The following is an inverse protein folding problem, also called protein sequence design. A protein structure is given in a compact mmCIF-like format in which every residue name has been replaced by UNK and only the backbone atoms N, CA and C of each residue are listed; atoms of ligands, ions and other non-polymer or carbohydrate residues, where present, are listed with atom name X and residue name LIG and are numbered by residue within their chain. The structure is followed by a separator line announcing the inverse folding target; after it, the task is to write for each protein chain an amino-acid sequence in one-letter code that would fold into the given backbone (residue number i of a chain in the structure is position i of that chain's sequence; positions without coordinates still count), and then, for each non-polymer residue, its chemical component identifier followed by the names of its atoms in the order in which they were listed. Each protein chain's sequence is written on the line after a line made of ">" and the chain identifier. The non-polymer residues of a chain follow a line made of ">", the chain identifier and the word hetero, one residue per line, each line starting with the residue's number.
data_IF_718905993701
#
_entry.id   IF_718905993701
#
_cell.length_a   1.000
_cell.length_b   1.000
_cell.length_c   1.000
_cell.angle_alpha   90.00
_cell.angle_beta   90.00
_cell.angle_gamma   90.00
#
_symmetry.space_group_name_H-M   'P 1'
#
loop_
_entity.id
_entity.type
_entity.pdbx_description
1 polymer ?
#
# COMPACT_ATOMS: atom_id res chain seq x y z
N UNK A 1 41.60 20.62 -29.87
CA UNK A 1 40.34 21.35 -28.72
C UNK A 1 39.16 20.23 -28.65
N UNK A 2 38.75 20.32 -27.44
CA UNK A 2 38.23 19.13 -26.90
C UNK A 2 36.81 18.96 -27.30
N UNK A 3 36.66 17.65 -27.42
CA UNK A 3 35.51 17.36 -27.90
C UNK A 3 34.45 17.18 -26.22
N UNK A 4 33.50 17.74 -26.13
CA UNK A 4 32.64 17.70 -24.85
C UNK A 4 31.98 16.45 -24.45
N UNK A 5 32.49 15.87 -23.49
CA UNK A 5 31.36 14.59 -22.86
C UNK A 5 30.39 15.25 -22.22
N UNK A 6 28.96 15.62 -23.20
CA UNK A 6 28.01 16.26 -22.17
C UNK A 6 26.77 14.72 -21.93
N UNK A 7 27.57 14.38 -20.66
CA UNK A 7 27.08 13.46 -19.87
C UNK A 7 25.68 14.60 -18.82
N UNK A 8 24.71 14.25 -19.33
CA UNK A 8 23.47 15.01 -18.35
C UNK A 8 23.33 14.87 -17.18
N UNK A 9 23.47 14.94 -16.36
CA UNK A 9 23.27 14.51 -14.65
C UNK A 9 22.25 13.55 -15.11
N UNK A 10 22.60 12.29 -14.97
CA UNK A 10 20.48 11.40 -14.34
C UNK A 10 20.21 12.41 -13.58
N UNK A 11 18.67 12.47 -13.54
CA UNK A 11 17.64 12.90 -12.80
C UNK A 11 17.96 12.02 -11.39
N UNK A 12 17.64 12.92 -9.81
CA UNK A 12 17.37 11.86 -9.06
C UNK A 12 16.60 11.43 -8.90
N UNK A 13 16.42 9.98 -8.82
CA UNK A 13 15.99 8.75 -8.59
C UNK A 13 15.57 9.36 -7.03
N UNK A 14 14.02 8.37 -6.44
CA UNK A 14 13.76 7.90 -5.50
C UNK A 14 13.13 7.44 -4.79
N UNK A 15 13.09 6.73 -3.60
CA UNK A 15 12.54 5.68 -3.45
C UNK A 15 10.48 6.04 -2.39
N UNK A 16 9.82 4.67 -2.60
CA UNK A 16 8.45 4.88 -1.81
C UNK A 16 8.43 3.24 -0.97
N UNK A 17 8.19 3.72 0.51
CA UNK A 17 8.72 2.93 1.39
C UNK A 17 6.68 2.53 2.09
N UNK A 18 6.61 1.57 1.87
CA UNK A 18 5.38 1.06 2.37
C UNK A 18 5.60 0.75 4.26
N UNK A 19 5.12 1.16 4.91
CA UNK A 19 5.05 0.56 6.95
C UNK A 19 3.94 0.21 7.00
N UNK A 20 3.80 -0.82 7.20
CA UNK A 20 2.32 -1.72 7.63
C UNK A 20 2.43 -1.94 9.20
N UNK A 21 1.21 -2.15 9.10
CA UNK A 21 1.16 -2.03 10.75
C UNK A 21 -0.54 -2.82 10.71
N UNK A 22 -0.21 -3.36 11.89
CA UNK A 22 -2.01 -3.97 12.51
C UNK A 22 -2.52 -2.24 12.76
N UNK A 23 -4.15 -2.42 13.08
CA UNK A 23 -4.68 -1.40 12.35
C UNK A 23 -5.03 -0.75 14.38
N UNK A 24 -5.32 -2.25 14.87
CA UNK A 24 -5.53 -2.01 16.40
C UNK A 24 -4.10 -1.82 17.24
N UNK A 25 -3.26 -2.84 17.32
CA UNK A 25 -2.45 -2.53 18.22
C UNK A 25 -1.26 -2.10 17.98
N UNK A 26 -0.90 -1.48 16.22
CA UNK A 26 0.25 -0.69 15.81
C UNK A 26 1.32 -1.95 15.66
N UNK A 27 1.29 -2.53 15.66
CA UNK A 27 2.63 -3.49 15.85
C UNK A 27 2.85 -3.72 14.19
N UNK A 28 4.31 -4.06 13.41
CA UNK A 28 4.59 -3.93 12.96
C UNK A 28 3.57 -5.21 11.86
N UNK A 29 3.22 -5.31 10.74
CA UNK A 29 2.78 -6.38 9.88
C UNK A 29 3.60 -7.03 8.62
N UNK A 30 4.30 -8.26 9.35
CA UNK A 30 5.09 -9.18 8.11
C UNK A 30 3.78 -9.42 7.25
N UNK A 31 4.37 -9.70 5.66
CA UNK A 31 3.61 -10.47 4.56
C UNK A 31 2.31 -10.03 4.21
N UNK A 32 2.40 -8.36 3.88
CA UNK A 32 1.16 -7.30 3.03
C UNK A 32 1.84 -7.22 1.88
N UNK A 33 1.74 -7.51 0.75
CA UNK A 33 2.05 -7.39 -0.70
C UNK A 33 1.47 -6.29 -1.21
N UNK A 34 2.06 -5.55 -1.81
CA UNK A 34 2.02 -4.17 -2.77
C UNK A 34 2.76 -3.98 -3.88
N UNK A 35 1.98 -3.16 -4.90
CA UNK A 35 2.48 -2.81 -6.59
C UNK A 35 2.71 -1.61 -6.15
N UNK A 36 3.69 -0.80 -6.69
CA UNK A 36 3.86 0.57 -7.15
C UNK A 36 3.35 0.94 -8.76
N UNK A 37 2.61 1.51 -9.07
CA UNK A 37 2.09 2.03 -10.43
C UNK A 37 2.47 3.31 -10.09
N UNK A 38 3.28 4.00 -11.55
CA UNK A 38 3.62 5.17 -11.96
C UNK A 38 2.13 5.74 -13.04
N UNK A 39 1.94 6.68 -12.52
CA UNK A 39 0.58 7.71 -12.92
C UNK A 39 1.31 8.14 -14.47
N UNK A 40 0.88 7.45 -15.49
CA UNK A 40 1.70 8.29 -16.94
C UNK A 40 0.29 8.14 -17.73
N UNK A 41 -1.07 8.42 -17.70
CA UNK A 41 -2.19 9.35 -18.55
C UNK A 41 -2.75 10.12 -18.18
N UNK A 42 -2.32 10.73 -16.88
CA UNK A 42 -2.94 11.94 -16.53
C UNK A 42 -4.52 11.71 -16.03
N UNK A 43 -5.12 10.47 -15.78
CA UNK A 43 -6.44 9.84 -15.13
C UNK A 43 -6.04 9.94 -13.83
N UNK A 44 -7.45 10.43 -13.43
CA UNK A 44 -7.08 10.37 -11.77
C UNK A 44 -7.51 9.16 -11.11
N UNK A 45 -6.61 8.54 -10.66
CA UNK A 45 -6.71 6.97 -9.72
C UNK A 45 -5.92 6.10 -10.66
N UNK A 46 -5.94 4.99 -10.09
CA UNK A 46 -5.12 4.51 -10.49
C UNK A 46 -5.87 3.21 -11.78
N UNK A 47 -5.31 3.34 -13.01
CA UNK A 47 -5.77 2.02 -14.27
C UNK A 47 -4.81 1.10 -14.45
N UNK A 48 -5.25 -0.25 -14.23
CA UNK A 48 -4.43 -1.13 -14.43
C UNK A 48 -4.54 -2.52 -15.47
N UNK A 49 -5.37 -1.31 -16.42
CA UNK A 49 -5.69 -2.12 -17.78
C UNK A 49 -6.48 -1.55 -18.60
N UNK A 50 -6.62 -1.32 -19.83
CA UNK A 50 -7.28 -0.86 -20.69
C UNK A 50 -6.66 0.05 -21.95
N UNK A 51 -6.66 0.99 -22.85
CA UNK A 51 -6.32 1.49 -24.29
C UNK A 51 -4.88 1.93 -23.61
N UNK A 52 -4.65 2.89 -22.23
CA UNK A 52 -3.71 3.73 -21.75
C UNK A 52 -3.84 3.41 -20.34
N UNK A 53 -3.11 1.82 -19.69
CA UNK A 53 -3.04 1.81 -18.55
C UNK A 53 -1.73 3.01 -18.11
N UNK A 54 -2.10 2.95 -16.34
CA UNK A 54 -0.82 3.03 -15.82
C UNK A 54 0.33 2.44 -15.75
N UNK A 55 1.72 2.36 -15.56
CA UNK A 55 2.76 1.83 -15.45
C UNK A 55 2.98 1.20 -14.00
N UNK A 56 3.48 -0.43 -14.24
CA UNK A 56 3.37 -0.63 -12.93
C UNK A 56 5.51 -0.51 -12.84
N UNK A 57 5.77 -0.12 -12.01
CA UNK A 57 6.87 0.10 -11.70
C UNK A 57 7.98 -1.59 -11.45
N UNK A 58 7.46 -2.06 -11.27
CA UNK A 58 8.38 -3.70 -11.08
C UNK A 58 7.24 -4.65 -10.45
N UNK A 59 7.95 -5.94 -10.23
CA UNK A 59 7.61 -7.13 -9.31
C UNK A 59 6.83 -6.21 -7.46
N UNK A 60 6.14 -7.32 -7.46
CA UNK A 60 5.39 -7.27 -6.31
C UNK A 60 6.35 -7.01 -5.06
N UNK A 61 6.07 -6.44 -4.14
CA UNK A 61 7.14 -6.21 -2.76
C UNK A 61 6.17 -6.75 -1.34
N UNK A 62 6.90 -7.97 -1.05
CA UNK A 62 6.00 -8.17 0.56
C UNK A 62 6.95 -7.11 1.58
N UNK A 63 6.05 -7.05 2.25
CA UNK A 63 6.63 -6.35 3.86
C UNK A 63 7.23 -7.54 5.00
N UNK A 64 8.81 -7.04 5.46
CA UNK A 64 9.39 -7.70 5.97
C UNK A 64 8.80 -7.77 7.66
N UNK A 65 10.00 -8.71 8.35
CA UNK A 65 9.75 -8.73 9.98
C UNK A 65 9.26 -6.98 10.55
N UNK A 66 9.76 -6.10 9.76
CA UNK A 66 9.64 -4.51 10.41
C UNK A 66 8.20 -4.37 9.92
N UNK A 67 7.54 -5.39 9.05
CA UNK A 67 6.25 -4.22 7.98
C UNK A 67 6.49 -3.33 7.13
N UNK A 68 7.76 -3.76 6.46
CA UNK A 68 8.30 -2.50 5.43
C UNK A 68 8.48 -3.66 4.38
N UNK A 69 8.26 -2.60 3.32
CA UNK A 69 8.64 -2.92 1.67
C UNK A 69 8.75 -1.98 1.28
N UNK A 70 9.69 -1.58 0.15
CA UNK A 70 10.19 -0.56 -0.32
C UNK A 70 10.50 -0.41 -2.06
N UNK A 71 9.84 0.27 -2.63
CA UNK A 71 10.21 0.61 -4.30
C UNK A 71 11.22 1.84 -4.60
N UNK A 72 12.44 1.24 -4.93
CA UNK A 72 13.55 2.20 -5.25
C UNK A 72 13.40 2.52 -6.36
N UNK A 73 14.79 3.39 -7.24
CA UNK A 73 14.80 3.76 -8.18
C UNK A 73 13.75 4.25 -9.13
N UNK A 74 12.98 5.10 -8.26
CA UNK A 74 12.00 5.37 -9.08
C UNK A 74 12.63 6.85 -9.70
N UNK A 75 11.55 7.31 -11.12
CA UNK A 75 11.78 8.73 -11.29
C UNK A 75 10.94 9.39 -10.57
N UNK A 76 11.26 11.07 -11.04
CA UNK A 76 10.51 12.01 -10.63
C UNK A 76 8.80 11.81 -11.23
N UNK A 77 7.80 11.76 -10.45
CA UNK A 77 6.42 11.54 -10.62
C UNK A 77 5.47 11.71 -9.21
N UNK A 78 3.99 10.77 -9.86
CA UNK A 78 3.02 10.41 -8.90
C UNK A 78 2.94 9.11 -9.39
N UNK A 79 2.70 8.31 -7.94
CA UNK A 79 2.63 6.95 -7.88
C UNK A 79 1.45 6.92 -7.01
N UNK A 80 0.79 5.32 -7.74
CA UNK A 80 -0.03 4.25 -6.37
C UNK A 80 0.19 3.91 -6.27
N UNK A 81 -0.05 3.23 -4.62
CA UNK A 81 0.20 1.94 -4.37
C UNK A 81 -1.22 0.99 -3.99
N UNK A 82 -1.07 -0.37 -4.53
CA UNK A 82 -1.78 -1.42 -4.61
C UNK A 82 -1.61 -2.05 -3.75
N UNK A 83 -2.00 -2.68 -2.58
CA UNK A 83 -2.27 -3.61 -1.70
C UNK A 83 -3.08 -4.81 -2.27
N UNK A 84 -2.23 -5.85 -2.77
CA UNK A 84 -2.86 -6.80 -3.78
C UNK A 84 -3.11 -8.07 -2.80
N UNK A 85 -2.24 -8.52 -1.49
CA UNK A 85 -2.29 -9.96 -0.37
C UNK A 85 -2.07 -9.35 0.84
N UNK A 86 -2.87 -9.73 1.57
CA UNK A 86 -2.53 -9.83 2.91
C UNK A 86 -2.09 -10.92 4.25
N UNK A 87 -1.38 -10.63 5.00
CA UNK A 87 -1.27 -12.09 5.69
C UNK A 87 -2.32 -12.75 6.11
N UNK A 88 -2.42 -14.01 6.87
CA UNK A 88 -3.40 -14.70 7.46
C UNK A 88 -3.56 -13.84 9.33
N UNK A 89 -5.07 -14.28 9.06
CA UNK A 89 -5.93 -13.56 9.97
C UNK A 89 -6.10 -11.86 10.00
N UNK A 90 -5.28 -11.41 8.56
CA UNK A 90 -5.83 -10.10 8.14
C UNK A 90 -6.95 -9.78 7.05
N UNK A 91 -8.23 -8.81 6.74
CA UNK A 91 -8.51 -8.77 5.99
C UNK A 91 -7.95 -7.63 5.22
N UNK A 92 -8.51 -7.90 3.48
CA UNK A 92 -7.76 -6.77 2.23
C UNK A 92 -8.55 -6.18 2.63
N UNK A 93 -8.35 -4.32 2.86
CA UNK A 93 -9.10 -3.13 2.61
C UNK A 93 -9.73 -2.84 1.94
N UNK A 94 -11.33 -2.17 2.02
CA UNK A 94 -11.91 -1.97 0.52
C UNK A 94 -11.32 -1.47 0.02
N UNK A 95 -10.71 0.03 0.33
CA UNK A 95 -9.80 0.61 -0.26
C UNK A 95 -8.40 0.37 -0.58
N UNK A 96 -7.43 -0.67 -1.53
CA UNK A 96 -6.85 -1.14 -1.61
C UNK A 96 -5.46 0.00 -2.68
N UNK A 97 -6.18 0.56 -2.93
CA UNK A 97 -5.46 1.84 -3.85
C UNK A 97 -5.19 2.69 -2.68
N UNK A 98 -4.00 3.50 -2.83
CA UNK A 98 -3.57 4.58 -2.37
C UNK A 98 -2.89 6.05 -2.93
N UNK A 99 -2.81 6.97 -2.91
CA UNK A 99 -2.48 8.04 -3.64
C UNK A 99 -2.93 8.82 -4.67
N UNK A 100 -2.64 9.65 -5.23
CA UNK A 100 -0.97 9.23 -5.95
C UNK A 100 0.09 10.19 -4.86
N UNK A 101 1.11 9.34 -4.70
CA UNK A 101 2.40 10.51 -3.99
C UNK A 101 3.43 10.86 -4.86
N UNK A 102 3.64 11.94 -4.70
CA UNK A 102 4.32 13.12 -5.28
C UNK A 102 5.69 12.51 -5.25
N UNK A 103 6.66 12.25 -6.30
CA UNK A 103 8.16 11.76 -5.59
C UNK A 103 8.58 12.85 -6.85
N UNK A 104 9.20 14.00 -5.71
CA UNK A 104 9.99 15.50 -6.42
C UNK A 104 11.16 15.41 -6.41
N UNK A 105 11.98 16.22 -6.89
CA UNK A 105 13.51 16.20 -6.86
C UNK A 105 14.06 17.14 -4.92
N UNK A 106 13.14 17.45 -4.52
CA UNK A 106 12.86 18.14 -3.08
C UNK A 106 12.60 16.67 -2.02
N UNK A 107 12.55 15.72 -2.73
CA UNK A 107 12.10 14.45 -1.57
C UNK A 107 12.89 13.53 -2.19
N UNK A 108 13.18 13.44 -3.15
CA UNK A 108 13.79 12.06 -3.99
C UNK A 108 14.42 11.73 -3.08
N UNK A 109 16.05 12.30 -2.40
CA UNK A 109 17.03 11.69 -1.42
C UNK A 109 16.54 11.24 -0.50
N UNK A 110 15.25 11.47 0.27
CA UNK A 110 15.13 11.05 1.21
C UNK A 110 13.71 9.94 1.27
N UNK A 111 13.22 10.16 -0.12
CA UNK A 111 12.19 9.04 -0.34
C UNK A 111 10.74 9.42 0.46
N UNK A 112 9.45 8.71 -0.09
CA UNK A 112 8.12 8.94 0.88
C UNK A 112 8.10 7.68 1.86
N UNK A 113 7.90 7.83 3.06
CA UNK A 113 7.35 6.92 3.50
C UNK A 113 5.80 7.27 3.84
N UNK A 114 4.85 5.61 3.66
CA UNK A 114 3.93 5.93 3.67
C UNK A 114 3.26 4.81 4.67
N UNK A 115 2.58 5.35 5.72
CA UNK A 115 2.16 4.12 6.25
C UNK A 115 0.52 3.76 6.60
N UNK A 116 0.10 2.34 6.75
CA UNK A 116 -0.93 1.44 5.96
C UNK A 116 -1.33 0.94 7.51
N UNK A 117 -2.66 0.48 7.61
CA UNK A 117 -2.91 -0.39 8.47
C UNK A 117 -3.94 -1.23 7.69
N UNK A 118 -3.88 -2.78 8.63
CA UNK A 118 -5.17 -3.28 8.26
C UNK A 118 -5.72 -4.07 9.56
N UNK A 119 -6.75 -4.31 9.61
CA UNK A 119 -7.35 -4.98 10.35
C UNK A 119 -7.73 -5.64 10.42
N UNK A 120 -7.57 -6.63 11.57
CA UNK A 120 -7.78 -8.09 11.54
C UNK A 120 -8.96 -9.08 11.19
N UNK A 121 -9.43 -9.71 10.36
CA UNK A 121 -10.16 -10.72 10.12
C UNK A 121 -11.02 -10.60 11.49
N UNK A 122 -12.21 -10.12 11.99
CA UNK A 122 -12.89 -10.21 12.62
C UNK A 122 -13.26 -11.56 12.89
N UNK A 123 -13.23 -13.18 12.46
CA UNK A 123 -13.89 -14.11 12.07
C UNK A 123 -12.86 -15.63 12.94
N UNK A 124 -12.75 -14.99 14.03
CA UNK A 124 -11.92 -16.66 14.55
C UNK A 124 -12.38 -17.03 15.97
N UNK A 125 -13.72 -16.56 16.24
CA UNK A 125 -14.48 -17.30 17.39
C UNK A 125 -14.40 -16.48 18.82
N UNK A 126 -15.40 -15.76 18.79
CA UNK A 126 -15.87 -15.25 20.19
C UNK A 126 -16.58 -14.65 20.76
N UNK A 127 -18.18 -14.86 20.09
CA UNK A 127 -19.60 -14.44 20.10
C UNK A 127 -20.26 -15.25 21.22
N UNK A 128 -20.24 -15.56 22.45
CA UNK A 128 -20.72 -15.91 23.02
C UNK A 128 -21.82 -15.10 23.62
N UNK A 129 -23.24 -15.27 22.99
CA UNK A 129 -24.73 -14.80 22.94
C UNK A 129 -25.46 -15.33 23.99
N UNK A 130 -24.77 -14.31 25.40
CA UNK A 130 -25.32 -14.82 26.61
C UNK A 130 -26.86 -14.09 27.17
N UNK A 131 -27.69 -14.32 27.32
CA UNK A 131 -28.61 -14.22 27.47
C UNK A 131 -29.30 -12.43 27.78
N UNK A 132 -30.90 -12.80 27.18
CA UNK A 132 -31.29 -11.68 28.02
C UNK A 132 -32.45 -11.16 27.18
N UNK A 133 -33.98 -11.30 27.13
CA UNK A 133 -34.59 -11.32 28.46
C UNK A 133 -36.63 -11.37 27.85
N UNK A 134 -37.45 -11.91 28.96
CA UNK A 134 -38.81 -11.94 28.63
C UNK A 134 -39.77 -13.10 27.71
N UNK A 135 -39.94 -13.72 28.85
CA UNK A 135 -41.71 -13.34 29.87
C UNK A 135 -42.50 -14.70 28.53
N UNK A 136 -42.97 -15.73 29.09
CA UNK A 136 -43.89 -15.45 30.01
C UNK A 136 -45.07 -16.37 29.86
N UNK A 137 -45.51 -17.71 30.06
CA UNK A 137 -46.67 -18.24 30.46
C UNK A 137 -48.07 -17.78 30.13
N UNK A 138 -48.41 -19.18 29.27
CA UNK A 138 -50.20 -19.39 29.43
C UNK A 138 -50.66 -20.25 28.21
N UNK A 139 -50.93 -21.40 28.48
CA UNK A 139 -51.75 -22.37 29.42
C UNK A 139 -52.76 -22.82 29.02
N UNK A 140 -52.87 -24.82 29.31
CA UNK A 140 -53.86 -25.41 29.58
C UNK A 140 -53.33 -26.25 30.31
#
# INVERSE_FOLDING_TARGET
>A
MTLGNERTPDEPKGSLTVVKTDAVSGDPLPGAVFEAWEETNGRAGLQTSGDDPDRRTGPGCATDARGRCAFGELELGEYYLRETAVPDGYRLPDRTVTGPYRLTSGNASDGITVTLKNDRDKDGNGGKGGKGSKGGKGGK
#
